data_IF_479496749641
#
_entry.id   IF_479496749641
#
_cell.length_a   1.000
_cell.length_b   1.000
_cell.length_c   1.000
_cell.angle_alpha   90.00
_cell.angle_beta   90.00
_cell.angle_gamma   90.00
#
_symmetry.space_group_name_H-M   'P 1'
#
loop_
_entity.id
_entity.type
_entity.pdbx_description
1 polymer ?
#
# COMPACT_ATOMS: atom_id res chain seq x y z
N UNK A 1 -2.74 7.25 -29.93
CA UNK A 1 -3.39 6.76 -28.51
C UNK A 1 -3.12 7.29 -27.76
N UNK A 2 -4.61 6.83 -26.88
CA UNK A 2 -4.86 8.05 -25.80
C UNK A 2 -5.28 7.20 -24.59
N UNK A 3 -4.55 7.15 -23.25
CA UNK A 3 -5.31 5.95 -22.15
C UNK A 3 -5.15 6.99 -20.65
N UNK A 4 -5.71 6.22 -19.94
CA UNK A 4 -5.40 6.53 -18.57
C UNK A 4 -5.04 5.65 -18.11
N UNK A 5 -3.87 5.66 -17.41
CA UNK A 5 -2.95 5.20 -16.19
C UNK A 5 -3.04 5.60 -14.56
N UNK A 6 -3.71 4.30 -13.60
CA UNK A 6 -4.55 4.44 -12.78
C UNK A 6 -3.69 3.28 -11.94
N UNK A 7 -3.52 2.93 -10.71
CA UNK A 7 -2.92 1.88 -9.75
C UNK A 7 -3.09 1.98 -8.59
N UNK A 8 -3.12 0.90 -7.97
CA UNK A 8 -3.13 0.88 -6.18
C UNK A 8 -4.23 1.33 -5.59
N UNK A 9 -5.17 1.16 -6.02
CA UNK A 9 -6.99 1.28 -6.08
C UNK A 9 -7.11 0.70 -4.68
N UNK A 10 -7.14 0.13 -4.29
CA UNK A 10 -7.28 -1.18 -2.97
C UNK A 10 -8.40 -1.02 -2.55
N UNK A 11 -9.08 -1.20 -3.63
CA UNK A 11 -10.78 -0.95 -3.23
C UNK A 11 -11.10 -2.25 -1.67
N UNK A 12 -11.98 -1.67 -0.93
CA UNK A 12 -11.93 -1.89 0.51
C UNK A 12 -11.34 -2.16 1.41
N UNK A 13 -10.00 -0.55 0.96
CA UNK A 13 -8.95 -0.75 1.90
C UNK A 13 -9.78 0.14 3.61
N UNK A 14 -9.26 0.10 4.64
CA UNK A 14 -9.00 0.36 5.84
C UNK A 14 -8.10 1.15 6.35
N UNK A 15 -8.03 2.36 6.51
CA UNK A 15 -6.67 3.33 7.32
C UNK A 15 -7.67 3.68 8.71
N UNK A 16 -6.57 3.70 9.18
CA UNK A 16 -6.94 4.15 10.95
C UNK A 16 -8.18 3.53 11.65
N UNK A 17 -8.74 2.32 10.98
CA UNK A 17 -10.03 1.73 11.91
C UNK A 17 -10.83 2.42 10.39
N UNK A 18 -10.85 2.74 9.84
CA UNK A 18 -11.94 3.72 8.83
C UNK A 18 -12.05 2.66 7.61
N UNK A 19 -12.90 1.96 7.36
CA UNK A 19 -12.96 1.59 6.39
C UNK A 19 -13.21 2.44 5.06
N UNK A 20 -12.68 2.59 3.82
CA UNK A 20 -12.89 3.79 3.14
C UNK A 20 -14.26 3.43 2.05
N UNK A 21 -14.55 2.59 1.93
CA UNK A 21 -15.83 1.96 1.01
C UNK A 21 -16.89 2.33 2.24
N UNK A 22 -16.93 2.21 3.00
CA UNK A 22 -17.99 2.68 4.05
C UNK A 22 -18.31 4.08 4.44
N UNK A 23 -17.27 4.83 4.44
CA UNK A 23 -17.18 6.19 4.23
C UNK A 23 -17.32 7.11 3.07
N UNK A 24 -17.73 6.17 2.30
CA UNK A 24 -17.91 6.70 0.56
C UNK A 24 -16.65 7.46 0.02
N UNK A 25 -15.40 7.49 0.73
CA UNK A 25 -14.27 7.97 -0.15
C UNK A 25 -14.02 7.24 -1.56
N UNK A 26 -14.05 6.11 -1.17
CA UNK A 26 -14.06 4.99 -2.43
C UNK A 26 -14.79 5.24 -3.85
N UNK A 27 -15.60 5.63 -3.32
CA UNK A 27 -16.90 5.75 -3.89
C UNK A 27 -17.42 6.66 -4.77
N UNK A 28 -17.16 8.14 -4.17
CA UNK A 28 -16.92 9.16 -4.67
C UNK A 28 -16.11 9.29 -5.57
N UNK A 29 -14.77 8.71 -5.18
CA UNK A 29 -13.69 8.89 -6.13
C UNK A 29 -14.07 7.87 -7.20
N UNK A 30 -14.54 7.01 -7.25
CA UNK A 30 -14.64 5.83 -8.72
C UNK A 30 -15.35 6.62 -9.76
N UNK A 31 -16.78 7.39 -8.93
CA UNK A 31 -17.49 8.29 -9.79
C UNK A 31 -17.19 9.31 -10.39
N UNK A 32 -16.01 9.70 -9.23
CA UNK A 32 -15.19 11.19 -10.11
C UNK A 32 -14.75 11.26 -11.38
N UNK A 33 -14.28 9.99 -10.79
CA UNK A 33 -13.24 9.02 -11.92
C UNK A 33 -13.74 8.68 -13.42
N UNK A 34 -14.51 7.58 -13.43
CA UNK A 34 -15.64 7.58 -14.25
C UNK A 34 -16.32 8.71 -14.85
N UNK A 35 -16.79 9.71 -14.72
CA UNK A 35 -17.20 10.72 -15.27
C UNK A 35 -16.02 11.62 -15.64
N UNK A 36 -15.03 11.83 -15.40
CA UNK A 36 -13.80 12.82 -15.61
C UNK A 36 -13.16 11.58 -17.00
N UNK A 37 -13.19 10.34 -16.87
CA UNK A 37 -12.74 9.41 -18.00
C UNK A 37 -13.92 9.60 -19.45
N UNK A 38 -14.86 9.80 -18.98
CA UNK A 38 -16.13 9.72 -20.16
C UNK A 38 -16.10 11.10 -20.76
N UNK A 39 -15.50 12.28 -20.02
CA UNK A 39 -15.40 13.35 -20.99
C UNK A 39 -14.04 13.92 -21.39
N UNK A 40 -13.58 12.65 -21.19
CA UNK A 40 -11.63 12.83 -21.45
C UNK A 40 -11.47 12.08 -23.11
N UNK A 41 -12.68 10.89 -22.98
CA UNK A 41 -12.95 10.00 -23.68
C UNK A 41 -11.60 9.53 -24.26
N UNK A 42 -10.44 8.69 -23.45
CA UNK A 42 -9.67 8.04 -23.87
C UNK A 42 -10.34 6.49 -24.60
N UNK A 43 -8.60 6.18 -25.43
CA UNK A 43 -8.67 4.46 -25.76
C UNK A 43 -9.13 3.41 -24.88
N UNK A 44 -8.51 3.74 -23.93
CA UNK A 44 -7.78 2.76 -22.63
C UNK A 44 -8.09 3.28 -21.37
N UNK A 45 -8.34 2.56 -20.72
CA UNK A 45 -7.70 3.19 -18.65
C UNK A 45 -6.97 1.69 -18.80
N UNK A 46 -6.04 1.67 -17.98
CA UNK A 46 -4.67 0.68 -17.80
C UNK A 46 -4.87 1.06 -15.92
N UNK A 47 -5.39 -0.23 -15.49
CA UNK A 47 -5.14 -0.36 -14.19
C UNK A 47 -3.64 -0.96 -13.53
N UNK A 48 -2.78 -0.05 -12.92
CA UNK A 48 -1.91 -1.48 -12.48
C UNK A 48 -1.70 -1.82 -11.42
N UNK A 49 -2.19 -2.63 -11.34
CA UNK A 49 -2.41 -3.67 -10.01
C UNK A 49 -3.01 -3.25 -8.92
N UNK A 50 -2.72 -3.91 -7.33
CA UNK A 50 -3.65 -3.42 -6.15
C UNK A 50 -5.10 -2.81 -6.70
N UNK A 51 -5.72 -3.68 -7.17
CA UNK A 51 -7.45 -3.10 -7.44
C UNK A 51 -7.93 -3.50 -6.30
N UNK A 52 -7.68 -4.74 -5.93
CA UNK A 52 -8.69 -4.40 -4.32
C UNK A 52 -7.33 -4.57 -3.09
N UNK A 53 -7.69 -4.30 -2.19
CA UNK A 53 -7.06 -4.12 -0.83
C UNK A 53 -6.53 -5.43 -0.55
N UNK A 54 -7.45 -6.96 -0.62
CA UNK A 54 -7.03 -8.17 -0.26
C UNK A 54 -7.21 -8.89 -1.24
N UNK A 55 -6.88 -10.29 -1.83
CA UNK A 55 -7.30 -11.39 -2.01
C UNK A 55 -8.66 -11.72 -2.29
N UNK A 56 -9.58 -11.48 -1.30
CA UNK A 56 -10.83 -11.66 -1.02
C UNK A 56 -11.41 -10.14 -0.45
N UNK A 57 -11.69 -9.60 -1.26
CA UNK A 57 -12.65 -8.19 -1.35
C UNK A 57 -14.22 -8.39 -0.43
N UNK A 58 -14.52 -7.22 -0.01
CA UNK A 58 -16.08 -6.90 0.62
C UNK A 58 -16.32 -7.04 -0.63
N UNK A 59 -17.95 -7.21 -0.79
CA UNK A 59 -18.72 -7.17 -1.53
C UNK A 59 -19.31 -6.07 -2.20
N UNK A 60 -19.35 -4.94 -1.65
CA UNK A 60 -19.21 -3.91 -2.04
C UNK A 60 -17.77 -3.11 -2.69
N UNK A 61 -16.60 -3.79 -2.54
CA UNK A 61 -15.44 -3.09 -3.01
C UNK A 61 -15.85 -3.85 -4.71
N UNK A 62 -15.88 -5.36 -4.72
CA UNK A 62 -16.70 -5.69 -5.92
C UNK A 62 -17.57 -5.29 -7.01
N UNK A 63 -18.70 -4.74 -6.40
CA UNK A 63 -19.69 -4.35 -6.76
C UNK A 63 -19.19 -2.87 -7.53
N UNK A 64 -18.43 -2.03 -6.53
CA UNK A 64 -17.93 -0.85 -6.82
C UNK A 64 -17.00 -0.84 -8.13
N UNK A 65 -16.22 -1.76 -8.21
CA UNK A 65 -15.18 -2.26 -9.64
C UNK A 65 -16.30 -2.74 -10.96
N UNK A 66 -17.22 -3.68 -10.60
CA UNK A 66 -18.24 -4.00 -11.53
C UNK A 66 -18.88 -2.99 -12.06
N UNK A 67 -19.06 -1.58 -11.09
CA UNK A 67 -19.87 -0.79 -11.76
C UNK A 67 -18.68 0.64 -13.11
N UNK A 68 -17.90 0.48 -12.18
CA UNK A 68 -16.37 1.14 -12.50
C UNK A 68 -16.30 0.61 -14.16
N UNK A 69 -16.06 -0.68 -14.24
CA UNK A 69 -15.94 -1.15 -15.40
C UNK A 69 -16.55 -1.25 -16.29
N UNK A 70 -17.98 -1.50 -15.97
CA UNK A 70 -19.21 -1.59 -16.97
C UNK A 70 -19.35 -0.43 -17.61
N UNK A 71 -19.25 0.91 -16.80
CA UNK A 71 -19.34 2.05 -17.10
C UNK A 71 -18.39 2.67 -18.37
N UNK A 72 -17.13 2.20 -18.30
CA UNK A 72 -16.04 2.35 -18.93
C UNK A 72 -16.59 1.42 -20.37
N UNK A 73 -16.30 0.38 -19.99
CA UNK A 73 -16.65 -0.71 -21.37
C UNK A 73 -17.95 -0.31 -22.41
N UNK A 74 -18.82 0.37 -21.89
CA UNK A 74 -20.64 0.99 -22.24
C UNK A 74 -20.28 1.55 -22.84
N UNK A 75 -19.15 2.68 -22.69
CA UNK A 75 -18.60 3.98 -23.94
C UNK A 75 -17.66 4.08 -24.49
N UNK A 76 -17.69 2.51 -24.92
CA UNK A 76 -16.30 1.83 -25.57
C UNK A 76 -14.83 2.11 -25.23
N UNK A 77 -14.73 2.60 -23.79
CA UNK A 77 -13.27 2.47 -23.80
C UNK A 77 -12.98 1.01 -22.91
N UNK A 78 -11.66 0.71 -23.59
CA UNK A 78 -10.87 -0.37 -23.72
C UNK A 78 -10.60 -0.48 -21.82
N UNK A 79 -10.96 -1.19 -20.87
CA UNK A 79 -10.61 -1.76 -19.45
C UNK A 79 -9.05 -2.62 -19.52
N UNK A 80 -8.47 -2.43 -19.33
CA UNK A 80 -6.97 -3.51 -19.25
C UNK A 80 -6.47 -3.38 -17.74
N UNK A 81 -6.88 -4.39 -16.95
CA UNK A 81 -6.25 -4.76 -15.27
C UNK A 81 -5.07 -5.41 -15.47
N UNK A 82 -4.31 -5.16 -14.33
CA UNK A 82 -3.22 -6.46 -14.18
C UNK A 82 -2.98 -6.64 -12.90
N UNK A 83 -3.02 -7.70 -11.81
CA UNK A 83 -3.02 -7.94 -10.70
C UNK A 83 -1.81 -7.42 -9.72
N UNK A 84 -2.13 -7.10 -8.90
CA UNK A 84 -0.74 -6.64 -7.76
C UNK A 84 -0.47 -7.60 -6.72
N UNK A 85 0.17 -7.72 -5.91
CA UNK A 85 0.61 -8.03 -4.35
C UNK A 85 -1.07 -8.50 -3.68
N UNK A 86 -1.41 -7.56 -4.02
CA UNK A 86 -2.81 -7.53 -2.82
C UNK A 86 -3.58 -8.41 -3.47
N UNK A 87 -3.77 -8.41 -4.76
CA UNK A 87 -4.71 -8.83 -5.59
C UNK A 87 -4.86 -10.33 -5.46
N UNK A 88 -5.75 -11.18 -5.36
CA UNK A 88 -5.79 -12.72 -6.05
C UNK A 88 -5.86 -12.50 -7.49
N UNK A 89 -4.58 -12.89 -8.54
CA UNK A 89 -4.70 -12.71 -9.78
C UNK A 89 -5.91 -14.41 -10.31
N UNK A 90 -6.52 -15.06 -9.81
CA UNK A 90 -7.24 -15.68 -9.73
C UNK A 90 -9.18 -15.53 -10.13
N UNK A 91 -8.61 -14.49 -8.77
CA UNK A 91 -10.29 -13.80 -8.19
C UNK A 91 -10.53 -12.66 -9.47
N UNK A 92 -9.43 -12.08 -9.60
CA UNK A 92 -9.38 -10.89 -10.55
C UNK A 92 -9.88 -11.37 -12.23
N UNK A 93 -9.07 -12.21 -12.67
CA UNK A 93 -8.71 -13.08 -13.98
C UNK A 93 -10.68 -13.85 -13.96
N UNK A 94 -11.51 -13.64 -12.83
CA UNK A 94 -12.91 -14.71 -13.13
C UNK A 94 -13.54 -13.95 -14.09
N UNK A 95 -14.00 -15.53 -15.28
CA UNK A 95 -14.28 -14.87 -16.60
C UNK A 95 -13.64 -14.01 -17.15
N UNK A 96 -12.47 -14.33 -17.06
CA UNK A 96 -11.74 -12.39 -17.81
C UNK A 96 -11.75 -13.12 -19.61
N UNK A 97 -12.21 -14.61 -20.04
CA UNK A 97 -12.38 -14.73 -21.69
C UNK A 97 -13.70 -14.03 -21.85
N UNK A 98 -14.86 -14.04 -21.63
CA UNK A 98 -15.80 -13.24 -21.73
C UNK A 98 -16.05 -11.82 -21.27
N UNK A 99 -15.31 -11.86 -20.35
CA UNK A 99 -14.65 -9.93 -20.41
C UNK A 99 -14.36 -9.41 -21.00
N UNK A 100 -13.31 -10.36 -22.17
CA UNK A 100 -12.53 -9.97 -23.17
C UNK A 100 -13.24 -9.27 -24.21
N UNK A 101 -14.88 -10.01 -24.53
CA UNK A 101 -15.90 -10.10 -25.74
C UNK A 101 -16.33 -8.28 -25.78
N UNK A 102 -16.33 -7.57 -24.18
CA UNK A 102 -16.91 -6.78 -23.90
C UNK A 102 -15.27 -5.39 -23.43
N UNK A 103 -14.15 -5.87 -23.64
CA UNK A 103 -12.86 -4.83 -24.15
C UNK A 103 -12.72 -4.90 -22.77
N UNK A 104 -12.80 -5.86 -21.88
CA UNK A 104 -12.22 -6.11 -20.70
C UNK A 104 -11.54 -6.81 -20.44
N UNK A 105 -9.63 -6.33 -20.32
CA UNK A 105 -8.57 -7.65 -20.23
C UNK A 105 -7.79 -7.52 -18.94
N UNK A 106 -8.14 -8.46 -18.58
CA UNK A 106 -7.16 -9.24 -17.27
C UNK A 106 -6.31 -9.80 -17.42
N UNK A 107 -4.86 -9.70 -16.28
CA UNK A 107 -3.79 -10.64 -16.41
C UNK A 107 -4.25 -11.66 -16.33
N UNK A 108 -3.71 -12.67 -16.52
CA UNK A 108 -3.75 -14.40 -16.38
C UNK A 108 -2.50 -14.57 -15.33
N UNK A 109 -2.88 -15.51 -14.58
CA UNK A 109 -1.75 -16.25 -13.29
C UNK A 109 -0.81 -16.92 -14.40
N UNK A 110 0.57 -16.74 -13.97
CA UNK A 110 1.60 -17.28 -14.34
C UNK A 110 2.03 -18.35 -13.96
N UNK A 111 1.37 -19.49 -13.36
CA UNK A 111 2.26 -20.56 -12.91
C UNK A 111 2.42 -21.64 -13.18
N UNK A 112 1.74 -21.91 -14.35
CA UNK A 112 1.90 -23.20 -15.36
C UNK A 112 2.56 -22.35 -17.17
N UNK A 113 2.60 -20.90 -17.12
CA UNK A 113 3.36 -20.45 -18.29
C UNK A 113 3.75 -19.05 -18.21
N UNK A 114 4.58 -18.71 -19.30
CA UNK A 114 5.23 -17.43 -19.04
C UNK A 114 4.21 -16.56 -19.67
N UNK A 115 3.35 -17.03 -20.50
CA UNK A 115 2.74 -15.99 -21.47
C UNK A 115 1.58 -14.84 -21.09
N UNK A 116 2.22 -14.02 -21.34
CA UNK A 116 0.99 -12.36 -20.52
C UNK A 116 0.05 -12.53 -21.72
N UNK A 117 -1.34 -11.77 -21.09
CA UNK A 117 -2.29 -11.08 -21.51
C UNK A 117 -1.51 -10.13 -22.50
N UNK A 118 -2.14 -10.02 -23.65
CA UNK A 118 -1.84 -8.84 -24.41
C UNK A 118 -2.64 -8.69 -25.35
N UNK A 119 -2.79 -7.04 -25.23
CA UNK A 119 -4.34 -6.71 -26.15
C UNK A 119 -3.46 -5.33 -27.15
N UNK A 120 -3.92 -5.56 -28.38
CA UNK A 120 -3.70 -4.44 -29.66
C UNK A 120 -5.06 -3.75 -30.06
N UNK A 121 -4.50 -2.35 -29.75
CA UNK A 121 -5.33 -1.12 -30.16
C UNK A 121 -4.50 -0.66 -31.62
N UNK A 122 -5.65 -0.20 -31.87
CA UNK A 122 -5.16 0.83 -33.21
C UNK A 122 -5.70 2.22 -33.59
N UNK A 123 -5.23 3.01 -33.41
CA UNK A 123 -5.17 4.21 -33.56
C UNK A 123 -5.17 5.15 -35.50
N UNK A 124 -4.78 6.44 -35.86
CA UNK A 124 -4.30 6.90 -36.85
C UNK A 124 -2.47 6.54 -36.67
N UNK A 125 -1.92 6.36 -36.05
CA UNK A 125 -0.32 6.31 -35.89
C UNK A 125 0.15 4.57 -36.17
N UNK A 126 -1.22 3.36 -36.06
CA UNK A 126 -0.78 2.20 -36.63
C UNK A 126 -1.27 1.38 -35.03
N UNK A 127 -0.63 0.37 -34.74
CA UNK A 127 -0.99 -0.61 -33.73
C UNK A 127 -0.22 0.02 -32.55
N UNK A 128 -0.93 -0.36 -31.33
CA UNK A 128 0.11 -0.12 -30.15
C UNK A 128 -0.36 -1.78 -28.88
N UNK A 129 0.01 -2.30 -28.75
CA UNK A 129 -0.16 -3.45 -28.01
C UNK A 129 0.31 -3.17 -26.64
N UNK A 130 -0.47 -3.60 -25.43
CA UNK A 130 -0.57 -3.43 -24.04
C UNK A 130 0.09 -4.35 -23.82
N UNK A 131 0.70 -4.95 -22.59
CA UNK A 131 1.47 -6.05 -22.21
C UNK A 131 0.60 -6.04 -21.03
N UNK A 132 0.06 -7.08 -20.13
CA UNK A 132 -0.37 -6.84 -19.26
C UNK A 132 0.31 -7.83 -17.88
N UNK A 133 1.41 -7.53 -17.22
CA UNK A 133 2.41 -8.23 -16.38
C UNK A 133 1.67 -8.07 -14.88
N UNK A 134 1.24 -9.64 -14.34
CA UNK A 134 0.61 -9.49 -13.29
C UNK A 134 2.30 -9.41 -12.06
N UNK A 135 1.86 -8.88 -11.01
CA UNK A 135 2.87 -9.38 -10.06
C UNK A 135 3.72 -10.62 -9.88
N UNK A 136 4.71 -10.79 -9.68
CA UNK A 136 5.70 -11.48 -10.73
C UNK A 136 6.40 -12.16 -9.03
N UNK A 137 6.49 -13.23 -8.83
CA UNK A 137 6.50 -14.38 -7.53
C UNK A 137 7.97 -14.61 -7.96
N UNK A 138 9.27 -15.15 -8.04
CA UNK A 138 10.67 -15.07 -8.74
C UNK A 138 10.46 -17.13 -8.38
N UNK A 139 9.65 -17.31 -7.26
CA UNK A 139 9.35 -19.00 -6.79
C UNK A 139 8.41 -19.73 -8.22
N UNK A 140 7.46 -18.53 -8.42
CA UNK A 140 6.29 -19.38 -9.23
C UNK A 140 6.86 -19.45 -10.69
N UNK A 141 7.75 -18.77 -11.20
CA UNK A 141 8.30 -18.60 -12.56
C UNK A 141 9.49 -20.02 -12.86
N UNK A 142 10.55 -19.99 -11.35
CA UNK A 142 11.14 -21.61 -11.43
C UNK A 142 10.69 -22.54 -11.67
N UNK A 143 9.47 -22.48 -10.88
CA UNK A 143 8.15 -23.51 -11.37
C UNK A 143 7.83 -23.83 -12.94
N UNK A 144 7.36 -22.72 -13.11
CA UNK A 144 6.44 -22.90 -14.22
C UNK A 144 7.86 -22.99 -16.10
N UNK A 145 8.76 -22.75 -15.06
CA UNK A 145 10.32 -22.85 -16.04
C UNK A 145 10.86 -23.96 -16.01
N UNK A 146 10.79 -24.66 -15.24
CA UNK A 146 12.07 -26.12 -14.21
C UNK A 146 13.13 -25.13 -14.44
N UNK A 147 13.95 -23.84 -14.09
CA UNK A 147 14.92 -23.07 -13.88
C UNK A 147 15.17 -22.90 -12.46
N UNK A 148 16.30 -23.32 -12.20
CA UNK A 148 16.32 -23.14 -10.46
C UNK A 148 17.26 -22.18 -10.11
N UNK A 149 17.32 -21.68 -11.64
CA UNK A 149 18.57 -20.06 -11.69
C UNK A 149 17.83 -19.05 -11.11
N UNK A 150 16.26 -19.55 -11.22
CA UNK A 150 15.74 -17.96 -10.99
C UNK A 150 15.01 -17.62 -9.34
N UNK A 151 16.31 -16.96 -9.42
CA UNK A 151 16.33 -16.12 -7.51
C UNK A 151 15.87 -15.24 -7.24
N UNK A 152 15.87 -14.34 -8.29
CA UNK A 152 15.51 -12.84 -8.17
C UNK A 152 14.41 -12.23 -9.12
N UNK A 153 13.53 -11.24 -8.62
CA UNK A 153 12.56 -10.67 -9.59
C UNK A 153 13.05 -10.35 -10.69
N UNK A 154 14.41 -9.52 -10.74
CA UNK A 154 14.84 -9.04 -12.43
C UNK A 154 14.75 -10.27 -12.98
N UNK A 155 15.67 -11.20 -13.00
CA UNK A 155 15.50 -12.64 -13.47
C UNK A 155 14.40 -13.38 -14.01
N UNK A 156 13.79 -13.16 -13.23
CA UNK A 156 12.43 -13.81 -13.15
C UNK A 156 11.25 -12.73 -14.26
N UNK A 157 11.30 -11.63 -14.42
CA UNK A 157 10.63 -10.70 -15.13
C UNK A 157 11.39 -10.62 -16.59
N UNK A 158 12.69 -10.75 -16.43
CA UNK A 158 13.56 -10.56 -17.76
C UNK A 158 13.05 -11.78 -18.68
N UNK A 159 13.20 -13.08 -17.89
CA UNK A 159 12.57 -14.53 -18.16
C UNK A 159 11.23 -14.33 -19.03
N UNK A 160 10.45 -13.42 -18.11
CA UNK A 160 9.12 -13.56 -18.56
C UNK A 160 8.93 -12.70 -20.12
N UNK A 161 9.64 -11.58 -20.10
CA UNK A 161 9.51 -10.61 -21.05
C UNK A 161 10.28 -11.49 -22.72
N UNK A 162 11.40 -12.22 -22.04
CA UNK A 162 12.04 -12.61 -23.37
C UNK A 162 11.61 -13.86 -24.16
N UNK A 163 10.31 -14.44 -23.25
CA UNK A 163 9.34 -15.39 -23.98
C UNK A 163 8.55 -14.87 -24.48
N UNK A 164 8.27 -13.26 -24.30
CA UNK A 164 6.78 -12.72 -25.51
C UNK A 164 7.19 -12.57 -27.30
N UNK A 165 8.33 -12.80 -27.34
CA UNK A 165 8.75 -12.52 -28.92
C UNK A 165 8.31 -10.89 -29.42
N UNK A 166 7.83 -9.90 -28.22
CA UNK A 166 7.21 -8.63 -28.19
C UNK A 166 8.90 -7.52 -29.64
N UNK A 167 8.09 -7.19 -30.48
CA UNK A 167 8.30 -6.97 -32.21
C UNK A 167 8.48 -5.46 -31.20
N UNK A 168 9.69 -4.84 -31.04
CA UNK A 168 10.19 -3.74 -30.05
C UNK A 168 9.73 -2.51 -31.49
N UNK A 169 10.00 -2.63 -32.65
CA UNK A 169 9.55 -2.11 -33.99
C UNK A 169 8.57 -1.61 -34.13
N UNK A 170 7.59 -1.81 -32.89
CA UNK A 170 5.79 -1.22 -32.92
C UNK A 170 5.76 -0.97 -31.46
N UNK A 171 4.83 -0.15 -31.31
CA UNK A 171 4.32 0.64 -30.00
C UNK A 171 4.10 -0.09 -29.44
N UNK A 172 4.61 -0.44 -27.90
CA UNK A 172 4.65 -1.05 -26.53
C UNK A 172 4.28 -0.40 -25.26
N UNK A 173 3.41 -0.91 -24.76
CA UNK A 173 3.10 -0.03 -23.75
C UNK A 173 2.84 -1.54 -22.71
N UNK A 174 3.82 -1.63 -21.71
CA UNK A 174 3.72 -2.38 -20.62
C UNK A 174 2.80 -1.89 -19.27
N UNK A 175 2.05 -2.63 -18.68
CA UNK A 175 1.11 -2.32 -17.41
C UNK A 175 1.72 -3.49 -16.50
N UNK A 176 2.33 -3.33 -15.44
CA UNK A 176 2.81 -3.69 -14.80
C UNK A 176 2.64 -3.29 -12.95
N UNK A 177 2.86 -4.32 -12.35
CA UNK A 177 2.89 -3.94 -10.46
C UNK A 177 4.13 -4.62 -9.78
N UNK A 178 5.54 -3.53 -9.75
CA UNK A 178 6.30 -4.12 -8.91
C UNK A 178 7.35 -2.84 -8.44
N UNK A 179 8.49 -3.88 -7.77
CA UNK A 179 8.90 -2.39 -6.71
C UNK A 179 10.25 -2.31 -7.78
N UNK A 180 10.31 -1.17 -8.64
CA UNK A 180 10.99 -0.90 -9.95
C UNK A 180 12.00 -0.03 -9.11
N UNK A 181 13.45 -0.10 -9.52
CA UNK A 181 14.32 1.26 -9.02
C UNK A 181 15.43 1.74 -10.17
N UNK A 182 15.91 2.76 -9.62
CA UNK A 182 16.65 3.32 -10.93
C UNK A 182 17.78 2.94 -10.00
N UNK A 183 19.15 2.21 -10.75
CA UNK A 183 20.47 1.77 -9.60
C UNK A 183 20.33 1.59 -8.58
N UNK A 184 19.29 0.67 -7.96
CA UNK A 184 19.12 0.54 -6.37
C UNK A 184 19.09 1.57 -5.59
N UNK A 185 18.80 2.98 -6.13
CA UNK A 185 18.13 3.76 -5.20
C UNK A 185 16.73 3.90 -5.19
N UNK A 186 16.12 3.42 -4.02
CA UNK A 186 14.62 3.91 -3.84
C UNK A 186 13.79 4.98 -3.23
N UNK A 187 12.70 5.23 -4.13
CA UNK A 187 11.99 6.17 -3.99
C UNK A 187 11.48 6.19 -2.40
N UNK A 188 11.39 7.32 -1.90
CA UNK A 188 10.67 7.93 -0.62
C UNK A 188 9.19 6.96 -0.82
N UNK A 189 8.79 6.30 0.26
CA UNK A 189 7.70 5.08 0.59
C UNK A 189 6.77 6.43 1.56
N UNK A 190 5.53 6.43 0.66
CA UNK A 190 4.45 6.79 1.97
C UNK A 190 4.20 6.12 3.45
N UNK A 191 4.96 5.24 3.36
CA UNK A 191 4.49 4.13 4.63
C UNK A 191 3.30 3.34 4.81
N UNK A 192 2.39 3.20 4.00
CA UNK A 192 1.39 2.27 3.68
C UNK A 192 1.67 1.07 3.03
N UNK A 193 2.98 1.34 1.80
CA UNK A 193 3.12 0.17 1.15
C UNK A 193 4.19 -1.10 2.39
N UNK A 194 4.06 -1.87 2.56
CA UNK A 194 4.57 -3.06 3.15
C UNK A 194 5.74 -3.80 2.49
N UNK A 195 6.89 -3.52 2.66
CA UNK A 195 8.15 -3.99 2.12
C UNK A 195 8.81 -4.70 3.31
N UNK A 196 9.20 -5.61 3.27
CA UNK A 196 10.51 -6.14 3.91
C UNK A 196 11.66 -5.82 3.43
N UNK A 197 12.95 -4.98 3.57
CA UNK A 197 13.85 -4.67 3.17
C UNK A 197 14.64 -4.86 1.77
N UNK A 198 14.89 -4.43 1.15
CA UNK A 198 15.32 -5.05 -0.31
C UNK A 198 15.12 -5.89 -0.82
N UNK A 199 14.08 -6.48 -0.26
CA UNK A 199 13.81 -7.50 -1.29
C UNK A 199 13.03 -7.32 -2.51
N UNK A 200 13.14 -7.63 -3.97
CA UNK A 200 12.18 -7.65 -4.57
C UNK A 200 12.24 -6.59 -5.77
N UNK A 201 13.08 -5.71 -5.66
CA UNK A 201 13.57 -4.78 -6.46
C UNK A 201 14.07 -5.35 -7.66
N UNK A 202 13.68 -4.24 -9.20
CA UNK A 202 14.14 -4.74 -10.34
C UNK A 202 14.18 -3.50 -10.74
N UNK A 203 15.18 -3.68 -11.74
CA UNK A 203 16.42 -2.65 -12.73
C UNK A 203 15.20 -1.98 -13.60
N UNK A 204 15.02 -0.58 -13.63
CA UNK A 204 14.09 0.08 -15.32
C UNK A 204 14.64 -0.05 -16.22
N UNK A 205 16.19 -0.76 -16.04
CA UNK A 205 16.44 -1.26 -17.63
C UNK A 205 16.02 -2.37 -18.36
N UNK A 206 15.43 -3.17 -17.33
CA UNK A 206 14.78 -4.48 -18.06
C UNK A 206 13.54 -4.56 -18.71
N UNK A 207 13.13 -3.34 -18.87
CA UNK A 207 11.87 -2.73 -19.53
C UNK A 207 12.48 -1.98 -20.55
N UNK A 208 13.68 -1.53 -20.73
CA UNK A 208 14.00 -1.22 -22.43
C UNK A 208 13.05 -1.85 -23.51
N UNK A 209 13.10 -1.02 -24.22
CA UNK A 209 12.04 -1.02 -25.58
C UNK A 209 10.79 -1.16 -25.22
N UNK A 210 10.08 -0.84 -24.63
CA UNK A 210 8.65 -0.37 -24.15
C UNK A 210 8.96 1.22 -24.41
N UNK A 211 7.61 2.34 -25.14
CA UNK A 211 7.53 3.09 -25.11
C UNK A 211 6.81 3.37 -24.00
N UNK A 212 5.98 3.15 -23.31
CA UNK A 212 5.69 3.37 -21.93
C UNK A 212 5.35 2.07 -20.95
N UNK A 213 5.82 2.20 -19.56
CA UNK A 213 5.76 1.47 -18.63
C UNK A 213 4.56 1.95 -17.60
N UNK A 214 3.65 1.28 -17.70
CA UNK A 214 2.58 1.57 -16.66
C UNK A 214 3.20 0.96 -15.14
N UNK A 215 3.63 2.12 -13.84
CA UNK A 215 3.78 0.74 -12.75
C UNK A 215 2.63 1.30 -11.97
N UNK A 216 2.22 0.34 -11.20
CA UNK A 216 1.80 0.46 -9.59
C UNK A 216 2.58 -0.11 -8.46
N UNK A 217 1.92 -0.20 -7.27
CA UNK A 217 3.26 -0.91 -6.10
C UNK A 217 3.44 0.03 -5.28
N UNK A 218 3.92 1.50 -6.09
CA UNK A 218 4.31 2.73 -5.14
C UNK A 218 3.39 3.69 -5.30
N UNK A 219 2.71 4.07 -4.10
CA UNK A 219 1.45 5.26 -4.07
C UNK A 219 2.23 6.46 -3.95
N UNK A 220 3.63 6.88 -4.53
CA UNK A 220 3.62 8.28 -4.81
C UNK A 220 3.48 8.02 -6.23
N UNK A 221 3.72 9.05 -6.88
CA UNK A 221 3.76 9.05 -8.66
C UNK A 221 5.13 9.33 -9.06
N UNK A 222 5.70 9.51 -9.45
CA UNK A 222 6.83 9.60 -9.99
C UNK A 222 7.65 8.90 -11.39
N UNK A 223 8.87 9.10 -12.16
CA UNK A 223 9.36 8.29 -12.56
C UNK A 223 10.46 7.25 -12.24
N UNK A 224 10.62 6.56 -12.68
CA UNK A 224 12.11 5.91 -12.44
C UNK A 224 12.98 5.31 -13.98
N UNK A 225 14.11 6.17 -13.58
CA UNK A 225 15.07 6.11 -14.41
C UNK A 225 14.77 6.90 -15.58
N UNK A 226 13.43 6.51 -15.81
CA UNK A 226 13.42 7.48 -17.33
C UNK A 226 11.83 7.79 -17.47
N UNK A 227 11.36 9.33 -18.09
CA UNK A 227 10.24 9.65 -17.82
C UNK A 227 9.04 8.67 -17.73
N UNK A 228 9.10 7.89 -19.23
CA UNK A 228 8.41 7.11 -19.92
C UNK A 228 8.15 5.55 -18.92
N UNK A 229 8.46 5.23 -18.16
CA UNK A 229 8.94 4.41 -16.64
C UNK A 229 8.74 4.84 -15.47
N UNK A 230 6.95 4.81 -15.12
CA UNK A 230 6.31 6.11 -14.02
C UNK A 230 5.19 5.02 -13.73
N UNK A 231 5.48 5.37 -12.17
CA UNK A 231 4.16 4.90 -11.11
C UNK A 231 3.31 6.24 -10.84
N UNK A 232 1.80 5.55 -11.42
CA UNK A 232 0.60 6.64 -11.46
C UNK A 232 0.55 7.20 -9.47
N UNK A 233 1.50 6.52 -8.61
CA UNK A 233 0.61 6.26 -7.18
C UNK A 233 -0.72 5.98 -6.68
N UNK A 234 -1.27 5.97 -5.90
CA UNK A 234 -2.18 5.88 -5.11
C UNK A 234 -3.58 6.62 -5.59
N UNK A 235 -4.83 6.50 -5.73
CA UNK A 235 -5.74 7.19 -6.21
C UNK A 235 -6.24 8.19 -5.14
N UNK A 236 -6.21 7.90 -4.02
CA UNK A 236 -6.56 8.47 -2.43
C UNK A 236 -4.96 8.53 -1.63
N UNK A 237 -4.96 9.37 -0.09
CA UNK A 237 -3.95 9.29 0.55
C UNK A 237 -4.49 8.04 1.30
N UNK A 238 -3.29 7.03 1.68
CA UNK A 238 -3.71 6.30 2.95
C UNK A 238 -2.96 5.99 3.93
N UNK A 239 -1.89 6.86 4.51
CA UNK A 239 -1.47 7.57 5.55
C UNK A 239 -0.68 8.85 5.70
N UNK A 240 -0.88 8.98 6.73
CA UNK A 240 -0.58 10.39 6.71
C UNK A 240 1.18 10.88 6.33
N UNK A 241 1.85 10.41 6.10
CA UNK A 241 3.17 10.77 6.19
C UNK A 241 3.14 10.84 4.33
N UNK A 242 1.90 10.18 3.80
CA UNK A 242 1.64 10.78 2.25
C UNK A 242 0.38 12.31 1.65
N UNK A 243 0.40 13.06 2.78
CA UNK A 243 0.15 13.99 2.29
C UNK A 243 0.87 15.32 1.75
N UNK A 244 1.98 15.30 2.28
CA UNK A 244 3.03 16.05 1.23
C UNK A 244 3.46 15.74 -0.26
N UNK A 245 2.93 14.55 -0.54
CA UNK A 245 3.09 14.16 -2.00
C UNK A 245 2.42 15.01 -2.90
N UNK A 246 2.72 15.20 -4.30
CA UNK A 246 2.00 15.80 -5.12
C UNK A 246 0.63 14.76 -5.09
N UNK A 247 -0.67 16.28 -5.59
CA UNK A 247 -1.49 15.33 -5.88
C UNK A 247 -1.83 13.99 -6.66
N UNK A 248 -3.18 13.69 -6.09
CA UNK A 248 -3.35 12.63 -6.01
C UNK A 248 -4.32 12.35 -7.18
N UNK A 249 -4.11 11.35 -8.34
CA UNK A 249 -4.90 11.45 -9.43
C UNK A 249 -4.29 10.98 -10.93
N UNK A 250 -5.18 9.88 -11.58
CA UNK A 250 -4.75 8.96 -12.25
C UNK A 250 -3.88 10.46 -13.69
N UNK A 251 -2.99 9.47 -14.38
CA UNK A 251 -1.77 10.03 -15.62
C UNK A 251 -2.95 10.04 -16.73
N UNK A 252 -3.39 10.83 -17.49
CA UNK A 252 -3.62 10.77 -19.11
C UNK A 252 -1.99 11.12 -19.57
N UNK A 253 -1.89 9.93 -20.48
CA UNK A 253 -0.93 9.37 -21.30
C UNK A 253 -1.00 9.59 -22.75
N UNK A 254 -0.65 10.43 -23.47
CA UNK A 254 -1.18 10.68 -24.99
C UNK A 254 -0.04 10.23 -26.01
N UNK A 255 0.20 8.79 -26.56
CA UNK A 255 1.00 8.12 -27.11
C UNK A 255 1.33 8.43 -29.09
N UNK A 256 2.28 9.15 -28.73
CA UNK A 256 2.30 9.64 -30.59
C UNK A 256 2.91 8.29 -31.54
N UNK A 257 3.56 8.50 -32.60
CA UNK A 257 4.54 7.73 -33.40
C UNK A 257 5.15 7.26 -33.09
N UNK A 258 5.91 5.88 -33.17
CA UNK A 258 6.77 5.22 -32.65
C UNK A 258 8.01 5.75 -32.61
N UNK A 259 8.41 6.44 -31.33
CA UNK A 259 9.81 7.04 -31.40
C UNK A 259 9.40 8.45 -31.11
N UNK A 260 7.89 9.19 -31.11
CA UNK A 260 8.02 10.18 -30.93
C UNK A 260 7.36 10.77 -29.34
N UNK A 261 7.08 11.77 -29.53
CA UNK A 261 6.54 12.69 -28.13
C UNK A 261 5.70 11.96 -27.38
N UNK A 262 6.04 11.57 -25.83
CA UNK A 262 4.80 10.85 -25.06
C UNK A 262 4.53 11.79 -24.56
N UNK A 263 3.15 12.52 -23.97
CA UNK A 263 2.55 13.52 -22.95
C UNK A 263 2.22 12.89 -21.81
N UNK A 264 1.71 13.30 -20.76
CA UNK A 264 1.50 13.16 -19.34
C UNK A 264 1.05 14.46 -18.53
N UNK A 265 -0.25 13.30 -18.25
CA UNK A 265 -0.54 15.16 -17.66
C UNK A 265 -1.30 14.74 -16.76
N UNK A 266 -1.57 14.85 -14.97
CA UNK A 266 -2.58 14.40 -14.18
C UNK A 266 -3.37 15.12 -14.09
N UNK A 267 -4.33 14.35 -13.94
CA UNK A 267 -6.16 14.35 -13.74
C UNK A 267 -6.17 13.86 -12.44
N UNK A 268 -6.25 15.61 -11.38
CA UNK A 268 -6.75 15.69 -10.02
C UNK A 268 -8.08 14.96 -10.09
N UNK A 269 -8.35 14.54 -9.09
CA UNK A 269 -9.50 14.10 -8.01
C UNK A 269 -9.42 14.47 -7.04
N UNK A 270 -10.67 15.47 -6.56
CA UNK A 270 -10.63 15.92 -5.08
C UNK A 270 -11.20 14.48 -4.22
N UNK A 271 -10.46 14.13 -3.30
CA UNK A 271 -10.99 13.51 -2.44
C UNK A 271 -12.05 13.45 -1.71
N UNK A 272 -13.35 12.67 -1.32
CA UNK A 272 -14.73 13.61 -0.46
C UNK A 272 -13.89 14.33 1.49
N UNK A 273 -13.11 12.83 1.90
CA UNK A 273 -12.56 13.53 2.61
C UNK A 273 -10.56 13.89 2.79
N UNK A 274 -10.08 15.01 2.96
CA UNK A 274 -8.74 15.48 3.09
C UNK A 274 -8.24 14.61 4.08
N UNK A 275 -7.09 14.61 3.94
CA UNK A 275 -6.23 14.14 5.16
C UNK A 275 -5.58 15.32 5.53
N UNK A 276 -4.91 15.72 7.10
CA UNK A 276 -4.51 16.95 7.21
C UNK A 276 -3.79 16.34 8.84
N UNK A 277 -3.02 16.83 8.66
CA UNK A 277 -1.87 16.77 10.57
C UNK A 277 -1.76 18.54 10.44
N UNK A 278 -2.78 18.05 12.10
CA UNK A 278 -2.61 19.44 12.90
C UNK A 278 -1.76 19.65 14.23
N UNK A 279 -0.96 20.03 13.88
CA UNK A 279 0.46 19.98 15.40
C UNK A 279 -0.08 21.77 16.31
N UNK A 280 0.14 21.69 17.21
CA UNK A 280 0.08 22.86 18.11
C UNK A 280 -0.52 22.66 19.48
N UNK A 281 -0.43 23.45 20.48
CA UNK A 281 -1.01 23.12 21.81
C UNK A 281 -2.23 23.27 21.16
N UNK A 282 -3.17 22.73 22.85
CA UNK A 282 -4.19 22.16 22.90
C UNK A 282 -5.51 24.00 22.16
N UNK A 283 -5.06 25.22 23.11
CA UNK A 283 -5.57 26.43 23.12
C UNK A 283 -5.40 26.65 21.68
N UNK A 284 -4.39 26.75 21.07
CA UNK A 284 -4.10 26.72 19.62
C UNK A 284 -5.12 26.34 19.07
N UNK A 285 -5.56 24.58 19.14
CA UNK A 285 -5.94 23.92 18.02
C UNK A 285 -7.62 24.29 18.26
N UNK A 286 -7.83 24.60 19.85
CA UNK A 286 -9.53 24.48 19.90
C UNK A 286 -9.83 25.92 19.32
N UNK A 287 -8.99 27.14 19.27
CA UNK A 287 -9.49 28.28 18.73
C UNK A 287 -9.62 27.71 17.42
N UNK A 288 -8.85 27.25 16.72
CA UNK A 288 -8.45 27.27 14.94
C UNK A 288 -10.08 26.26 14.71
N UNK A 289 -10.54 25.19 16.13
CA UNK A 289 -11.23 24.74 15.30
C UNK A 289 -13.07 25.19 15.62
N UNK A 290 -12.92 26.19 16.65
CA UNK A 290 -14.14 26.77 17.05
C UNK A 290 -14.58 28.16 16.15
N UNK A 291 -13.33 29.08 15.47
CA UNK A 291 -13.11 29.43 14.32
C UNK A 291 -13.25 29.27 13.37
N UNK A 292 -13.41 27.77 13.00
CA UNK A 292 -13.47 27.63 11.25
C UNK A 292 -13.63 25.87 11.27
N UNK A 293 -14.38 25.35 11.83
CA UNK A 293 -14.75 24.44 11.53
C UNK A 293 -14.29 23.28 10.72
N UNK A 294 -13.60 21.95 11.05
CA UNK A 294 -12.89 21.29 10.06
C UNK A 294 -13.84 20.55 9.03
N UNK A 295 -13.78 20.57 7.94
CA UNK A 295 -15.34 19.84 7.22
C UNK A 295 -14.64 18.66 6.14
N UNK A 296 -15.16 17.73 6.23
CA UNK A 296 -14.75 16.69 5.65
C UNK A 296 -13.42 16.38 5.41
N UNK A 297 -12.31 16.48 6.53
CA UNK A 297 -10.96 15.62 6.99
C UNK A 297 -11.27 14.54 7.86
N UNK A 298 -9.92 14.14 6.96
CA UNK A 298 -9.35 12.88 8.31
C UNK A 298 -8.03 13.78 9.34
N UNK A 299 -8.42 13.95 10.09
CA UNK A 299 -7.28 14.29 11.08
C UNK A 299 -6.52 13.59 12.20
N UNK A 300 -5.49 13.98 11.89
CA UNK A 300 -3.94 13.72 12.55
C UNK A 300 -3.95 15.34 13.68
N UNK A 301 -3.79 14.88 14.98
CA UNK A 301 -3.77 15.72 15.34
C UNK A 301 -2.88 15.75 16.53
N UNK A 302 -1.42 16.33 16.61
CA UNK A 302 -0.15 16.04 17.46
C UNK A 302 -0.28 17.17 18.87
N UNK A 303 -0.42 17.54 19.80
CA UNK A 303 -1.02 18.35 21.22
C UNK A 303 1.19 18.48 21.45
N UNK A 304 1.27 19.87 21.87
CA UNK A 304 2.63 20.10 22.06
C UNK A 304 2.52 20.01 22.97
N UNK A 305 1.90 21.23 24.32
CA UNK A 305 1.79 21.81 25.50
C UNK A 305 1.09 20.71 26.91
N UNK A 306 0.62 19.49 26.40
CA UNK A 306 -0.65 19.09 27.23
C UNK A 306 -0.38 17.34 26.92
N UNK A 307 -0.80 16.30 28.17
CA UNK A 307 -1.24 14.74 28.24
C UNK A 307 -2.24 15.28 27.27
N UNK A 308 -3.09 14.22 26.69
CA UNK A 308 -4.51 14.10 26.08
C UNK A 308 -5.27 13.65 27.29
N UNK A 309 -6.13 13.83 27.16
CA UNK A 309 -7.34 13.70 28.44
C UNK A 309 -8.38 13.36 27.97
N UNK A 310 -9.33 12.39 28.85
CA UNK A 310 -10.69 12.27 28.30
C UNK A 310 -10.81 13.35 27.74
N UNK A 311 -11.38 14.89 28.24
CA UNK A 311 -12.02 16.05 28.31
C UNK A 311 -11.31 16.57 26.68
N UNK A 312 -10.09 16.50 26.58
CA UNK A 312 -9.42 17.05 25.37
C UNK A 312 -9.70 15.74 24.12
N UNK A 313 -9.68 14.54 24.53
CA UNK A 313 -10.08 13.76 23.42
C UNK A 313 -11.95 14.25 23.10
N UNK A 314 -12.64 13.82 23.88
CA UNK A 314 -13.83 14.27 23.59
C UNK A 314 -14.02 15.02 22.88
N UNK A 315 -13.70 16.45 23.28
CA UNK A 315 -14.05 17.80 22.56
C UNK A 315 -13.71 17.84 21.00
N UNK A 316 -12.01 16.95 21.03
CA UNK A 316 -11.85 17.16 19.37
C UNK A 316 -12.40 16.30 18.51
N UNK A 317 -12.55 14.61 19.04
CA UNK A 317 -13.42 13.97 18.17
C UNK A 317 -15.05 14.83 18.25
N UNK A 318 -15.68 15.33 19.34
CA UNK A 318 -17.10 15.88 18.88
C UNK A 318 -17.20 16.80 18.08
N UNK A 319 -16.24 17.98 17.39
CA UNK A 319 -16.32 18.86 16.79
C UNK A 319 -15.86 18.61 15.64
N UNK A 320 -14.65 16.98 15.52
CA UNK A 320 -14.59 16.62 14.17
C UNK A 320 -16.14 16.32 13.52
N UNK A 321 -16.56 15.31 14.63
CA UNK A 321 -17.93 14.67 14.14
C UNK A 321 -18.99 15.89 13.61
N UNK A 322 -19.29 16.69 14.32
CA UNK A 322 -19.92 17.86 13.80
C UNK A 322 -20.43 18.42 12.99
N UNK A 323 -19.35 18.17 12.24
CA UNK A 323 -18.43 18.43 10.78
C UNK A 323 -18.53 17.78 9.66
N UNK A 324 -18.38 16.41 10.16
CA UNK A 324 -18.31 15.40 9.14
C UNK A 324 -16.92 15.02 9.29
N UNK A 325 -16.07 15.28 10.04
CA UNK A 325 -14.69 14.85 10.22
C UNK A 325 -14.52 13.89 11.23
N UNK A 326 -13.26 13.47 11.16
CA UNK A 326 -12.90 12.00 12.33
C UNK A 326 -11.49 12.76 12.25
N UNK A 327 -10.95 12.10 13.70
CA UNK A 327 -9.84 12.63 14.13
C UNK A 327 -9.39 10.80 14.22
N UNK A 328 -8.57 10.41 12.99
CA UNK A 328 -7.70 9.00 13.04
C UNK A 328 -6.68 9.06 14.21
N UNK A 329 -5.81 9.92 14.33
CA UNK A 329 -4.81 10.38 15.09
C UNK A 329 -4.65 11.12 15.92
N UNK A 330 -4.97 11.09 17.56
CA UNK A 330 -4.62 11.65 18.27
C UNK A 330 -3.26 11.23 19.58
N UNK A 331 -2.17 12.43 19.38
CA UNK A 331 -0.82 11.94 20.03
C UNK A 331 -0.61 13.17 20.19
N UNK A 332 0.27 13.14 21.37
CA UNK A 332 0.98 13.85 22.06
C UNK A 332 2.25 14.13 22.43
N UNK A 333 3.18 14.90 22.03
CA UNK A 333 5.19 15.14 21.92
C UNK A 333 4.89 15.59 23.72
N UNK A 334 3.95 16.34 24.64
CA UNK A 334 3.95 16.71 25.42
C UNK A 334 5.00 15.84 26.42
N UNK A 335 6.43 16.49 26.52
CA UNK A 335 6.86 15.86 27.50
C UNK A 335 6.88 16.71 29.17
N UNK A 336 6.32 15.66 30.54
CA UNK A 336 6.54 16.23 31.64
C UNK A 336 7.87 16.47 31.71
N UNK A 337 8.76 17.24 31.98
CA UNK A 337 9.87 17.66 32.48
C UNK A 337 9.53 17.38 34.15
N UNK A 338 9.43 16.56 34.33
CA UNK A 338 9.98 16.31 36.17
C UNK A 338 11.38 16.88 36.22
N UNK A 339 11.26 17.41 37.12
CA UNK A 339 12.41 18.43 37.33
C UNK A 339 13.47 17.59 37.65
N UNK A 340 13.63 16.38 37.70
CA UNK A 340 15.12 15.28 38.03
C UNK A 340 15.18 14.21 36.55
N UNK A 341 15.88 15.32 35.81
CA UNK A 341 16.54 14.32 34.47
C UNK A 341 17.77 14.56 35.22
N UNK A 342 18.30 14.09 36.14
CA UNK A 342 19.56 13.54 36.67
C UNK A 342 19.95 12.89 35.17
N UNK A 343 20.87 13.38 34.21
CA UNK A 343 20.99 12.93 32.89
C UNK A 343 21.83 11.32 32.74
N UNK A 344 20.97 10.59 33.01
CA UNK A 344 21.11 9.34 33.01
C UNK A 344 21.92 9.28 31.44
N UNK A 345 23.15 8.92 31.34
CA UNK A 345 23.41 9.12 30.12
C UNK A 345 23.41 8.16 29.11
N UNK A 346 23.28 8.04 28.08
CA UNK A 346 22.52 7.18 27.17
C UNK A 346 23.26 5.91 26.92
N UNK A 347 24.57 5.85 27.65
CA UNK A 347 25.32 4.89 28.28
C UNK A 347 24.95 4.22 28.96
N UNK A 348 24.30 4.90 30.02
CA UNK A 348 23.47 4.15 31.09
C UNK A 348 22.73 3.07 30.76
N UNK A 349 21.81 3.68 29.77
CA UNK A 349 20.80 3.07 29.31
C UNK A 349 21.01 1.89 28.34
N UNK A 350 22.04 1.80 27.54
CA UNK A 350 22.74 0.55 26.47
C UNK A 350 23.20 -0.14 27.50
N UNK A 351 24.00 -0.24 28.81
CA UNK A 351 24.26 -1.42 29.56
C UNK A 351 23.16 -1.83 30.29
N UNK A 352 22.01 -1.78 30.77
CA UNK A 352 21.71 -1.95 31.60
C UNK A 352 20.73 -3.20 30.91
N UNK A 353 19.98 -4.73 31.63
CA UNK A 353 19.68 -5.50 31.13
C UNK A 353 18.42 -5.74 30.82
N UNK A 354 17.73 -6.34 29.66
CA UNK A 354 16.47 -5.73 28.99
C UNK A 354 15.11 -5.83 30.15
N UNK A 355 15.78 -6.82 31.34
CA UNK A 355 14.56 -6.70 32.62
C UNK A 355 14.47 -5.79 33.43
N UNK A 356 15.69 -5.39 33.11
CA UNK A 356 15.50 -3.88 34.42
C UNK A 356 15.19 -2.84 33.27
N UNK A 357 15.48 -2.49 32.07
CA UNK A 357 14.68 -1.73 31.03
C UNK A 357 13.54 -1.70 31.48
N UNK A 358 12.80 -2.78 31.29
CA UNK A 358 11.65 -2.66 31.11
C UNK A 358 10.52 -3.13 33.22
N UNK A 359 11.46 -3.31 34.10
CA UNK A 359 10.90 -2.71 35.21
C UNK A 359 10.66 -1.24 35.52
N UNK A 360 11.76 -0.79 35.22
CA UNK A 360 11.91 1.04 35.46
C UNK A 360 10.46 1.29 34.47
N UNK A 361 10.70 0.66 33.16
CA UNK A 361 9.43 1.39 32.27
C UNK A 361 7.80 1.16 32.81
N UNK A 362 7.90 0.01 33.14
CA UNK A 362 6.47 -0.82 33.89
C UNK A 362 6.13 0.05 35.15
N UNK A 363 7.21 0.08 36.10
CA UNK A 363 6.75 1.20 37.03
C UNK A 363 6.48 2.90 36.59
N UNK A 364 7.15 3.35 35.20
CA UNK A 364 6.86 4.30 35.36
C UNK A 364 5.18 4.40 34.57
N UNK A 365 5.02 3.63 34.16
CA UNK A 365 3.77 3.30 33.07
C UNK A 365 2.27 3.14 34.08
N UNK A 366 2.86 2.42 35.32
CA UNK A 366 1.86 1.99 36.15
C UNK A 366 1.78 2.68 38.06
N UNK A 367 2.48 4.02 37.44
CA UNK A 367 2.14 4.75 38.57
C UNK A 367 2.92 4.36 40.00
N UNK A 368 4.37 3.68 40.16
CA UNK A 368 4.79 3.53 40.89
C UNK A 368 5.54 2.06 41.10
N UNK A 369 4.32 0.90 40.28
CA UNK A 369 3.93 -0.24 40.79
C UNK A 369 4.94 -1.04 40.34
N UNK A 370 6.12 -1.92 40.77
CA UNK A 370 6.72 -2.78 40.09
C UNK A 370 6.00 -3.82 39.65
N UNK A 371 6.84 -4.39 38.67
CA UNK A 371 6.13 -5.76 38.04
C UNK A 371 6.18 -6.92 38.74
N UNK A 372 5.24 -7.55 38.67
CA UNK A 372 5.15 -8.91 39.44
C UNK A 372 6.22 -9.80 38.52
N UNK A 373 6.65 -10.96 40.01
CA UNK A 373 7.61 -12.29 38.74
C UNK A 373 7.00 -12.85 37.87
N UNK A 374 6.24 -13.02 37.47
CA UNK A 374 5.54 -13.46 36.41
C UNK A 374 5.61 -12.39 35.25
N UNK A 375 5.52 -11.55 35.43
CA UNK A 375 5.34 -10.25 34.06
C UNK A 375 6.72 -10.26 33.64
N UNK A 376 7.72 -10.41 34.30
CA UNK A 376 9.36 -10.25 34.16
C UNK A 376 9.78 -12.01 33.67
N UNK A 377 8.84 -13.08 34.22
CA UNK A 377 9.15 -14.18 33.88
C UNK A 377 8.81 -14.16 31.70
N UNK A 378 7.40 -13.64 31.78
CA UNK A 378 7.05 -13.31 30.43
C UNK A 378 7.84 -12.25 29.40
N UNK A 379 8.26 -11.85 30.23
CA UNK A 379 9.05 -10.77 29.03
C UNK A 379 10.61 -11.21 29.05
N UNK A 380 11.15 -12.31 30.02
CA UNK A 380 12.35 -12.72 29.57
C UNK A 380 12.34 -13.99 28.55
N UNK A 381 10.77 -14.37 28.43
CA UNK A 381 10.51 -15.72 27.90
C UNK A 381 10.28 -15.42 26.28
N UNK A 382 9.65 -14.04 25.68
CA UNK A 382 9.35 -13.18 24.91
C UNK A 382 10.97 -12.42 24.26
N UNK A 383 11.63 -12.20 24.79
CA UNK A 383 13.31 -12.11 24.85
C UNK A 383 14.05 -12.94 24.30
N UNK A 384 13.95 -14.15 24.57
CA UNK A 384 14.01 -15.36 24.26
C UNK A 384 13.63 -15.93 22.69
N UNK A 385 12.30 -15.72 22.42
CA UNK A 385 11.91 -16.27 21.57
C UNK A 385 12.56 -15.05 20.24
N UNK A 386 12.74 -13.78 20.70
CA UNK A 386 13.41 -12.81 19.52
C UNK A 386 14.71 -13.25 19.09
N UNK A 387 15.59 -13.53 20.65
CA UNK A 387 16.88 -13.93 20.05
C UNK A 387 16.77 -14.91 19.10
N UNK A 388 16.00 -16.24 18.82
CA UNK A 388 15.90 -17.36 18.80
C UNK A 388 15.73 -17.32 17.03
N UNK A 389 14.53 -16.81 17.07
CA UNK A 389 14.51 -16.10 15.67
C UNK A 389 16.01 -15.25 14.78
N UNK A 390 16.60 -14.41 15.39
CA UNK A 390 17.88 -13.89 14.96
C UNK A 390 19.16 -14.64 14.44
N UNK A 391 18.81 -15.94 15.00
CA UNK A 391 20.12 -17.14 15.12
C UNK A 391 19.97 -17.92 14.01
N UNK A 392 19.65 -17.64 12.87
CA UNK A 392 20.20 -18.21 11.62
C UNK A 392 19.56 -19.92 11.11
N UNK A 393 19.18 -19.46 10.15
CA UNK A 393 17.77 -20.50 9.23
C UNK A 393 17.95 -21.75 8.93
N UNK A 394 19.25 -22.29 9.21
CA UNK A 394 19.54 -23.96 8.79
C UNK A 394 19.78 -24.85 9.45
N UNK A 395 19.68 -24.82 10.65
CA UNK A 395 19.62 -26.13 11.80
C UNK A 395 17.95 -26.38 12.91
N UNK A 396 17.50 -25.47 12.75
CA UNK A 396 15.96 -24.89 13.89
C UNK A 396 14.59 -25.42 13.43
N UNK A 397 14.91 -25.60 12.17
CA UNK A 397 13.03 -25.69 11.30
C UNK A 397 12.47 -26.99 12.17
N UNK A 398 13.06 -28.13 12.13
CA UNK A 398 12.35 -28.99 13.20
C UNK A 398 12.27 -29.05 14.30
N UNK A 399 13.20 -28.40 15.03
CA UNK A 399 13.34 -28.06 16.41
C UNK A 399 11.83 -27.04 17.17
N UNK A 400 11.56 -26.25 15.54
CA UNK A 400 10.98 -24.81 16.04
C UNK A 400 9.75 -25.02 15.93
N UNK A 401 9.35 -26.49 15.41
CA UNK A 401 7.89 -26.76 15.27
C UNK A 401 7.56 -27.20 16.35
N UNK A 402 7.81 -28.05 17.53
CA UNK A 402 7.60 -28.54 18.59
C UNK A 402 7.50 -27.64 19.56
N UNK A 403 8.54 -26.69 20.04
CA UNK A 403 8.50 -25.31 20.52
C UNK A 403 7.85 -24.70 20.48
N UNK A 404 7.33 -24.01 19.61
CA UNK A 404 6.26 -23.14 18.85
C UNK A 404 5.12 -23.83 19.31
N UNK A 405 4.66 -24.92 18.95
CA UNK A 405 3.39 -25.07 19.88
C UNK A 405 3.69 -25.67 21.70
N UNK A 406 4.84 -25.35 21.55
CA UNK A 406 4.50 -26.08 23.26
C UNK A 406 4.35 -24.72 23.68
N UNK A 407 4.98 -23.38 23.39
CA UNK A 407 5.19 -21.87 23.93
C UNK A 407 3.88 -21.65 23.57
N UNK A 408 3.21 -21.41 22.39
CA UNK A 408 2.14 -21.34 22.05
C UNK A 408 0.45 -21.57 23.04
N UNK A 409 0.99 -22.94 23.48
CA UNK A 409 -0.16 -23.66 24.64
C UNK A 409 0.16 -22.81 26.05
N UNK A 410 1.38 -22.46 26.74
CA UNK A 410 2.12 -21.79 27.72
C UNK A 410 1.32 -20.42 28.02
N UNK A 411 1.43 -19.78 26.61
CA UNK A 411 0.89 -18.29 26.60
C UNK A 411 -0.81 -18.65 26.33
N UNK A 412 -1.70 -19.09 25.80
CA UNK A 412 -2.60 -19.38 25.86
C UNK A 412 -3.31 -20.07 27.32
N UNK A 413 -2.56 -20.88 27.71
CA UNK A 413 -3.15 -21.28 29.23
C UNK A 413 -3.14 -19.67 30.45
N UNK A 414 -1.83 -18.99 29.85
CA UNK A 414 -2.53 -17.66 30.78
C UNK A 414 -3.06 -17.11 30.77
N UNK A 415 -3.80 -16.15 29.12
CA UNK A 415 -4.42 -16.11 29.41
C UNK A 415 -5.20 -15.94 29.56
N UNK A 416 -6.02 -17.76 29.47
CA UNK A 416 -7.15 -18.23 29.91
C UNK A 416 -7.06 -18.44 31.64
N UNK A 417 -6.03 -18.07 32.37
CA UNK A 417 -5.62 -18.25 33.80
C UNK A 417 -6.54 -16.20 34.00
N UNK A 418 -5.63 -15.71 33.40
CA UNK A 418 -6.26 -14.32 33.86
C UNK A 418 -7.68 -13.96 33.27
N UNK A 419 -8.41 -14.59 32.54
CA UNK A 419 -9.67 -14.36 32.37
C UNK A 419 -10.57 -14.99 33.11
N UNK A 420 -10.16 -16.44 33.44
CA UNK A 420 -10.79 -16.87 35.14
C UNK A 420 -10.80 -16.21 35.96
N UNK A 421 -9.42 -15.22 36.31
CA UNK A 421 -9.48 -14.51 37.40
C UNK A 421 -10.05 -13.47 37.77
N UNK A 422 -10.79 -12.91 36.27
CA UNK A 422 -11.59 -11.34 36.54
C UNK A 422 -13.20 -12.19 36.57
N UNK A 423 -13.52 -12.81 37.04
CA UNK A 423 -14.98 -13.60 36.86
C UNK A 423 -14.68 -14.06 38.47
#
# INVERSE_FOLDING_TARGET
>A
MKFLHVADLHLGKSIYGTSLIDSGDQTVWAERFVEMALALKPDAVVMAGDVYDRGQPPGKATRLLSRMVTELAKNGIAVMMTAGNHDSVHHLSFLSPLLAESRVYISAPLENTTETVHVTLEDEHGPVTFWLLPYVYPAMICQALGDDGIRDYQTAIRRILTAQNIDFSQRNVLVAHQNVTANGQEAERGGSESMVGGIGQVDYSVFDGFDYVALGHIHSSYPVGRETVRYAGSPLVYHFNEIRQPAKGPLLVTLGEKGGEIRMERQEIPPLHRMREIRGTYEEIRTEALAKPWEKEYLKIVLTDTRITPEISDFLHGIARAHESSVMELTSDYRMFTGDASGKDAKEIRDKPVEELFADFYKERNGGIDPTAEDLELLSFAGELTRASELGADAAEKAKREEKDQNARKILDYILKQEAAQQ
#
